data_IF_182436804986
#
_entry.id   IF_182436804986
#
_cell.length_a   1.000
_cell.length_b   1.000
_cell.length_c   1.000
_cell.angle_alpha   90.00
_cell.angle_beta   90.00
_cell.angle_gamma   90.00
#
_symmetry.space_group_name_H-M   'P 1'
#
loop_
_entity.id
_entity.type
_entity.pdbx_description
1 polymer ?
#
# COMPACT_ATOMS: atom_id res chain seq x y z
N UNK A 1 4.62 32.09 -0.36
CA UNK A 1 4.93 30.39 -0.69
C UNK A 1 3.78 29.89 -1.06
N UNK A 2 2.96 29.72 -2.03
CA UNK A 2 1.76 28.97 -2.67
C UNK A 2 2.45 27.25 -2.46
N UNK A 3 2.24 26.67 -1.31
CA UNK A 3 2.44 25.32 -1.44
C UNK A 3 1.35 24.33 -2.11
N UNK A 4 1.62 24.28 -3.50
CA UNK A 4 0.54 23.12 -4.17
C UNK A 4 0.76 21.62 -3.54
N UNK A 5 -1.06 21.97 -2.92
CA UNK A 5 -1.79 20.56 -2.54
C UNK A 5 -1.84 20.19 -3.71
N UNK A 6 -1.49 18.73 -4.01
CA UNK A 6 -1.58 17.95 -5.06
C UNK A 6 -3.00 17.74 -4.78
N UNK A 7 -3.98 18.03 -5.75
CA UNK A 7 -5.07 17.48 -5.99
C UNK A 7 -5.51 15.50 -5.50
N UNK A 8 -6.04 15.35 -4.15
CA UNK A 8 -6.19 14.39 -3.80
C UNK A 8 -7.11 13.41 -4.67
N UNK A 9 -6.91 12.92 -5.86
CA UNK A 9 -7.65 11.84 -6.45
C UNK A 9 -8.83 11.51 -4.97
N UNK A 10 -9.98 11.95 -5.17
CA UNK A 10 -11.00 11.94 -4.44
C UNK A 10 -12.21 11.05 -5.16
N UNK A 11 -12.73 10.04 -4.79
CA UNK A 11 -13.54 9.01 -5.71
C UNK A 11 -15.26 9.17 -4.71
N UNK A 12 -16.30 9.32 -5.72
CA UNK A 12 -17.33 9.36 -4.85
C UNK A 12 -18.48 8.58 -5.78
N UNK A 13 -18.11 7.70 -6.59
CA UNK A 13 -19.22 6.30 -7.19
C UNK A 13 -18.78 5.46 -6.75
N UNK A 14 -19.75 5.00 -5.71
CA UNK A 14 -20.06 3.63 -4.76
C UNK A 14 -21.02 3.09 -5.36
N UNK A 15 -21.21 1.64 -5.05
CA UNK A 15 -21.87 0.68 -5.17
C UNK A 15 -23.18 1.15 -4.25
N UNK A 16 -24.37 0.76 -4.63
CA UNK A 16 -25.44 0.38 -3.76
C UNK A 16 -25.60 0.09 -2.37
N UNK A 17 -24.97 -1.38 -2.51
CA UNK A 17 -24.71 -2.30 -1.28
C UNK A 17 -23.88 -1.26 -0.41
N UNK A 18 -22.61 -0.66 -0.54
CA UNK A 18 -22.12 -0.36 0.10
C UNK A 18 -22.58 0.92 0.90
N UNK A 19 -23.39 2.14 0.40
CA UNK A 19 -24.07 2.39 1.09
C UNK A 19 -25.16 2.14 1.58
N UNK A 20 -25.81 1.24 1.20
CA UNK A 20 -26.70 0.65 2.61
C UNK A 20 -26.76 -0.01 3.37
N UNK A 21 -24.85 -0.90 3.26
CA UNK A 21 -24.21 -1.45 4.34
C UNK A 21 -23.82 -0.42 5.52
N UNK A 22 -23.33 1.13 5.22
CA UNK A 22 -22.62 2.06 5.47
C UNK A 22 -23.71 2.25 6.74
N UNK A 23 -25.20 2.93 6.18
CA UNK A 23 -26.58 3.30 7.06
C UNK A 23 -27.34 2.04 7.56
N UNK A 24 -26.79 1.06 7.30
CA UNK A 24 -27.18 0.05 8.62
C UNK A 24 -26.61 0.27 9.47
N UNK A 25 -25.09 0.22 9.38
CA UNK A 25 -24.12 -0.08 10.80
C UNK A 25 -24.31 1.35 11.27
N UNK A 26 -24.62 2.41 10.85
CA UNK A 26 -25.48 3.58 11.58
C UNK A 26 -26.57 3.56 12.13
N UNK A 27 -27.45 2.90 11.70
CA UNK A 27 -28.96 2.96 12.64
C UNK A 27 -28.70 1.79 13.85
N UNK A 28 -28.11 0.77 13.46
CA UNK A 28 -27.69 -0.42 14.04
C UNK A 28 -26.72 -0.05 15.75
N UNK A 29 -25.87 1.09 15.04
CA UNK A 29 -24.89 1.59 16.59
C UNK A 29 -26.00 2.57 17.01
N UNK A 30 -26.83 3.39 16.58
CA UNK A 30 -27.85 4.06 17.48
C UNK A 30 -28.83 3.09 18.13
N UNK A 31 -29.14 1.96 17.65
CA UNK A 31 -30.18 0.96 18.83
C UNK A 31 -29.17 0.19 19.77
N UNK A 32 -27.78 0.65 19.71
CA UNK A 32 -26.78 -0.16 20.79
C UNK A 32 -26.33 1.04 21.57
N UNK A 33 -26.75 2.31 21.57
CA UNK A 33 -26.77 3.91 22.22
C UNK A 33 -25.07 3.94 22.15
N UNK A 34 -24.77 3.79 20.60
CA UNK A 34 -23.42 4.43 20.21
C UNK A 34 -22.28 3.70 20.14
N UNK A 35 -22.40 2.74 21.47
CA UNK A 35 -21.35 2.09 21.95
C UNK A 35 -19.69 1.43 21.13
N UNK A 36 -20.25 1.37 20.15
CA UNK A 36 -19.65 0.22 18.74
C UNK A 36 -18.81 1.01 18.27
N UNK A 37 -19.31 2.42 17.56
CA UNK A 37 -18.70 2.96 16.66
C UNK A 37 -17.41 4.32 17.48
N UNK A 38 -16.40 4.56 17.06
CA UNK A 38 -15.83 5.32 17.08
C UNK A 38 -16.07 6.92 16.30
N UNK A 39 -15.38 7.77 16.88
CA UNK A 39 -16.10 8.96 16.36
C UNK A 39 -15.70 9.39 14.64
N UNK A 40 -14.47 8.27 14.81
CA UNK A 40 -13.98 8.75 12.77
C UNK A 40 -14.97 7.55 11.92
N UNK A 41 -15.12 6.61 12.57
CA UNK A 41 -16.29 5.66 12.61
C UNK A 41 -17.10 6.18 11.60
N UNK A 42 -18.11 7.25 13.03
CA UNK A 42 -19.61 7.56 12.54
C UNK A 42 -19.21 8.53 11.35
N UNK A 43 -18.55 9.58 11.56
CA UNK A 43 -18.07 10.20 10.47
C UNK A 43 -18.14 9.82 9.09
N UNK A 44 -17.09 8.86 9.06
CA UNK A 44 -16.91 7.46 7.65
C UNK A 44 -18.02 7.16 7.02
N UNK A 45 -18.89 6.40 8.34
CA UNK A 45 -19.91 6.05 7.75
C UNK A 45 -20.87 6.96 6.79
N UNK A 46 -21.49 8.21 7.73
CA UNK A 46 -21.55 9.39 7.50
C UNK A 46 -21.58 9.76 6.11
N UNK A 47 -20.08 9.82 5.91
CA UNK A 47 -19.88 10.32 4.49
C UNK A 47 -20.16 9.37 2.92
N UNK A 48 -19.87 7.83 3.38
CA UNK A 48 -19.61 6.51 2.74
C UNK A 48 -21.70 6.50 2.49
N UNK A 49 -22.42 6.55 3.85
CA UNK A 49 -24.22 6.74 3.01
C UNK A 49 -24.29 8.16 2.26
N UNK A 50 -23.81 9.05 2.52
CA UNK A 50 -24.51 10.09 2.01
C UNK A 50 -23.64 9.95 0.26
N UNK A 51 -22.96 9.33 -0.17
CA UNK A 51 -22.15 9.62 -1.33
C UNK A 51 -21.25 10.30 -1.39
N UNK A 52 -20.66 11.08 -0.14
CA UNK A 52 -19.37 12.32 -0.15
C UNK A 52 -18.19 11.62 -0.72
N UNK A 53 -17.31 12.07 -1.10
CA UNK A 53 -16.11 11.68 -1.94
C UNK A 53 -15.19 11.37 -0.39
N UNK A 54 -14.12 10.53 -0.95
CA UNK A 54 -13.21 9.65 0.00
C UNK A 54 -12.03 9.67 -1.16
N UNK A 55 -10.75 9.82 -0.44
CA UNK A 55 -9.56 9.92 -1.05
C UNK A 55 -8.92 8.17 -0.92
N UNK A 56 -7.94 8.35 -1.58
CA UNK A 56 -7.43 6.98 -2.08
C UNK A 56 -6.63 6.63 -0.83
N UNK A 57 -6.16 7.43 -0.18
CA UNK A 57 -5.46 7.05 1.62
C UNK A 57 -6.85 6.15 2.17
N UNK A 58 -7.73 6.73 2.03
CA UNK A 58 -9.11 6.39 2.61
C UNK A 58 -9.42 5.40 2.44
N UNK A 59 -9.37 4.83 1.16
CA UNK A 59 -9.56 3.57 0.45
C UNK A 59 -8.68 2.72 0.95
N UNK A 60 -7.61 2.90 1.33
CA UNK A 60 -6.46 1.82 1.73
C UNK A 60 -6.84 1.53 3.40
N UNK A 61 -7.23 2.54 3.84
CA UNK A 61 -7.41 2.07 5.16
C UNK A 61 -9.12 1.60 5.36
N UNK A 62 -9.63 1.40 4.24
CA UNK A 62 -11.42 0.93 4.37
C UNK A 62 -11.18 -0.58 4.11
N UNK A 63 -9.59 -0.99 3.24
CA UNK A 63 -9.41 -2.16 2.36
C UNK A 63 -8.75 -2.83 3.58
N UNK A 64 -7.71 -2.35 4.14
CA UNK A 64 -7.12 -2.98 5.41
C UNK A 64 -7.95 -3.02 6.45
N UNK A 65 -8.85 -2.32 6.80
CA UNK A 65 -9.72 -2.66 7.91
C UNK A 65 -10.29 -3.63 7.88
N UNK A 66 -11.20 -3.82 6.79
CA UNK A 66 -12.03 -4.72 6.05
C UNK A 66 -11.88 -5.84 5.74
N UNK A 67 -10.62 -5.81 5.40
CA UNK A 67 -10.08 -7.30 5.03
C UNK A 67 -9.67 -8.17 6.55
N UNK A 68 -9.28 -7.62 7.48
CA UNK A 68 -8.98 -8.00 9.18
C UNK A 68 -10.61 -8.00 9.76
N UNK A 69 -11.03 -7.11 9.71
CA UNK A 69 -12.76 -7.19 10.40
C UNK A 69 -13.68 -8.26 10.08
N UNK A 70 -13.44 -8.50 8.54
CA UNK A 70 -14.11 -10.21 8.39
C UNK A 70 -14.52 -10.72 8.86
N UNK A 71 -13.43 -11.18 10.07
CA UNK A 71 -13.54 -12.54 10.87
C UNK A 71 -14.52 -12.25 11.99
N UNK A 72 -14.75 -10.94 12.29
CA UNK A 72 -15.65 -10.54 13.23
C UNK A 72 -17.10 -10.28 12.51
N UNK A 73 -17.15 -10.41 11.69
CA UNK A 73 -18.70 -10.01 10.90
C UNK A 73 -19.41 -11.48 10.92
N UNK A 74 -20.77 -11.12 11.53
CA UNK A 74 -21.74 -11.96 11.64
C UNK A 74 -23.22 -12.00 11.47
N UNK A 75 -23.62 -11.72 10.61
CA UNK A 75 -24.84 -11.13 9.97
C UNK A 75 -26.11 -11.85 10.76
N UNK A 76 -26.54 -12.68 11.62
CA UNK A 76 -27.42 -12.91 12.40
C UNK A 76 -27.23 -11.91 13.99
N UNK A 77 -25.59 -11.68 14.23
CA UNK A 77 -25.86 -10.58 15.34
C UNK A 77 -25.44 -9.15 14.97
N UNK A 78 -26.73 -8.82 14.98
CA UNK A 78 -26.72 -7.23 14.66
C UNK A 78 -26.70 -6.47 16.39
N UNK A 79 -26.30 -6.94 17.17
CA UNK A 79 -26.10 -6.07 18.13
C UNK A 79 -24.39 -6.50 18.34
N UNK A 80 -23.52 -7.20 18.24
CA UNK A 80 -22.13 -7.48 18.00
C UNK A 80 -21.40 -6.07 17.29
N UNK A 81 -20.36 -5.84 18.43
CA UNK A 81 -19.79 -4.57 17.67
C UNK A 81 -18.89 -4.82 16.35
N UNK A 82 -18.10 -6.22 16.28
CA UNK A 82 -17.88 -6.68 15.15
C UNK A 82 -18.23 -5.97 13.94
N UNK A 83 -19.69 -6.88 13.84
CA UNK A 83 -20.85 -6.66 13.01
C UNK A 83 -21.05 -4.95 12.44
N UNK A 84 -21.14 -4.21 13.40
CA UNK A 84 -21.82 -2.80 13.69
C UNK A 84 -20.68 -2.35 12.99
N UNK A 85 -19.49 -2.09 13.59
CA UNK A 85 -18.11 -1.82 12.96
C UNK A 85 -17.97 -1.91 11.54
N UNK A 86 -18.02 -3.67 11.46
CA UNK A 86 -17.99 -3.69 9.85
C UNK A 86 -18.77 -3.52 8.50
N UNK A 87 -20.06 -3.10 9.24
CA UNK A 87 -21.07 -2.66 8.50
C UNK A 87 -20.71 -0.41 8.43
N UNK A 88 -20.56 -0.34 9.23
CA UNK A 88 -19.95 1.40 9.21
C UNK A 88 -19.20 1.46 8.00
N UNK A 89 -18.31 0.71 8.06
CA UNK A 89 -17.46 0.67 6.79
C UNK A 89 -17.36 0.10 5.64
N UNK A 90 -18.84 -0.17 5.24
CA UNK A 90 -18.71 -0.44 4.19
C UNK A 90 -19.29 -2.41 4.15
N UNK A 91 -19.03 -2.87 5.11
CA UNK A 91 -19.45 -4.18 4.77
C UNK A 91 -18.18 -4.90 3.50
N UNK A 92 -18.94 -6.11 3.27
CA UNK A 92 -18.25 -6.87 2.35
C UNK A 92 -18.34 -6.35 0.37
N UNK A 93 -19.35 -5.57 0.73
CA UNK A 93 -19.16 -4.47 -0.28
C UNK A 93 -18.28 -3.50 -1.12
N UNK A 94 -18.10 -2.86 0.75
CA UNK A 94 -17.02 -1.80 0.78
C UNK A 94 -15.89 -2.39 0.65
N UNK A 95 -15.88 -3.36 1.52
CA UNK A 95 -14.27 -4.41 1.13
C UNK A 95 -14.02 -4.64 -0.86
N UNK A 96 -15.14 -4.94 -1.29
CA UNK A 96 -14.43 -5.56 -2.68
C UNK A 96 -14.66 -4.21 -3.63
N UNK A 97 -15.03 -3.15 -3.34
CA UNK A 97 -15.13 -1.76 -3.83
C UNK A 97 -13.96 -1.32 -4.04
N UNK A 98 -13.19 -1.24 -2.14
CA UNK A 98 -12.11 -0.92 -2.06
C UNK A 98 -10.63 -1.61 -2.69
N UNK A 99 -10.92 -2.87 -2.72
CA UNK A 99 -10.11 -3.90 -3.61
C UNK A 99 -9.83 -3.75 -5.01
N UNK A 100 -11.39 -3.62 -5.73
CA UNK A 100 -11.45 -2.96 -6.85
C UNK A 100 -10.17 -1.76 -7.49
N UNK A 101 -10.85 -0.60 -6.33
CA UNK A 101 -10.14 0.64 -7.26
C UNK A 101 -8.62 0.61 -6.61
N UNK A 102 -8.37 -0.11 -5.67
CA UNK A 102 -6.65 -0.30 -5.38
C UNK A 102 -6.05 -1.11 -7.19
N UNK A 103 -6.61 -2.35 -6.92
CA UNK A 103 -6.15 -2.79 -8.29
C UNK A 103 -6.21 -2.51 -9.49
N UNK A 104 -7.07 -1.49 -9.81
CA UNK A 104 -7.25 -0.91 -11.11
C UNK A 104 -6.48 0.84 -10.78
N UNK A 105 -5.84 0.94 -9.82
CA UNK A 105 -4.85 2.02 -9.85
C UNK A 105 -3.57 1.24 -9.92
N UNK A 106 -3.38 0.67 -9.46
CA UNK A 106 -1.99 -0.27 -9.76
C UNK A 106 -1.88 -1.07 -11.38
N UNK A 107 -2.97 -1.20 -11.88
CA UNK A 107 -3.16 -2.26 -13.03
C UNK A 107 -2.66 -0.81 -14.32
N UNK A 108 -3.51 0.24 -13.67
CA UNK A 108 -2.94 1.98 -14.64
C UNK A 108 -1.56 2.15 -14.83
N UNK A 109 -1.09 1.92 -13.32
CA UNK A 109 0.28 2.70 -12.85
C UNK A 109 1.12 1.88 -13.94
N UNK A 110 1.20 -0.01 -13.31
CA UNK A 110 1.90 -0.64 -14.54
C UNK A 110 1.75 -0.17 -16.12
N UNK A 111 0.88 -0.09 -16.58
CA UNK A 111 0.65 0.31 -17.56
C UNK A 111 1.59 1.60 -18.19
N UNK A 112 1.01 2.60 -17.34
CA UNK A 112 2.14 3.92 -17.68
C UNK A 112 3.21 4.00 -17.51
N UNK A 113 3.66 2.78 -16.54
CA UNK A 113 5.22 2.82 -16.36
C UNK A 113 5.76 1.75 -17.60
N UNK A 114 4.70 1.23 -18.55
CA UNK A 114 5.19 0.17 -19.21
C UNK A 114 5.70 1.09 -20.80
N UNK A 115 4.55 2.18 -21.12
CA UNK A 115 4.66 3.26 -21.99
C UNK A 115 5.75 4.32 -21.72
N UNK A 116 5.86 4.43 -20.59
CA UNK A 116 7.24 5.33 -20.34
C UNK A 116 8.20 4.92 -20.61
N UNK A 117 8.73 3.38 -20.37
CA UNK A 117 9.70 2.95 -20.02
C UNK A 117 10.04 1.72 -20.49
N UNK A 118 11.44 1.23 -21.36
CA UNK A 118 11.72 0.10 -21.54
C UNK A 118 13.07 -0.54 -21.65
N UNK A 119 13.30 -1.86 -21.48
CA UNK A 119 14.55 -2.20 -21.41
C UNK A 119 15.20 -2.43 -22.81
N UNK A 120 16.40 -1.88 -22.92
CA UNK A 120 17.15 -2.18 -23.86
C UNK A 120 18.36 -2.24 -23.73
N UNK A 121 18.97 -3.32 -24.12
CA UNK A 121 20.63 -3.64 -23.94
C UNK A 121 21.01 -3.38 -22.31
N UNK A 122 19.69 -4.32 -21.11
CA UNK A 122 20.09 -4.36 -19.90
C UNK A 122 19.83 -3.16 -19.05
N UNK A 123 19.59 -1.85 -20.09
CA UNK A 123 19.51 -0.76 -19.61
C UNK A 123 17.98 -0.22 -19.57
N UNK A 124 17.53 0.71 -18.94
CA UNK A 124 16.33 1.65 -18.88
C UNK A 124 16.66 2.30 -19.72
N UNK A 125 15.56 2.68 -20.82
CA UNK A 125 15.41 3.83 -22.11
C UNK A 125 13.84 4.31 -21.59
N UNK A 126 13.68 5.18 -21.78
CA UNK A 126 12.82 6.34 -21.40
C UNK A 126 11.92 7.22 -22.59
N UNK A 127 10.41 6.74 -23.13
CA UNK A 127 9.68 7.35 -23.58
C UNK A 127 10.11 8.99 -24.22
N UNK A 128 10.43 9.74 -22.96
CA UNK A 128 10.73 11.11 -23.95
C UNK A 128 11.80 11.53 -23.30
N UNK A 129 12.35 12.21 -23.79
CA UNK A 129 13.97 13.19 -23.62
C UNK A 129 13.79 14.10 -22.01
N UNK A 130 12.94 14.56 -21.52
CA UNK A 130 12.93 14.96 -20.39
C UNK A 130 12.89 13.88 -19.11
N UNK A 131 12.69 12.83 -19.41
CA UNK A 131 13.03 11.76 -18.33
C UNK A 131 13.85 11.11 -18.40
N UNK A 132 14.59 10.83 -19.51
CA UNK A 132 16.10 10.60 -19.90
C UNK A 132 16.97 11.92 -19.30
N UNK A 133 16.80 13.12 -19.56
CA UNK A 133 17.76 13.95 -18.87
C UNK A 133 17.53 13.93 -17.33
N UNK A 134 16.34 14.16 -16.50
CA UNK A 134 16.07 13.78 -15.26
C UNK A 134 16.90 12.25 -14.92
N UNK A 135 17.09 11.66 -15.10
CA UNK A 135 17.29 10.18 -14.88
C UNK A 135 18.68 10.62 -15.04
N UNK A 136 19.43 11.27 -16.16
CA UNK A 136 20.42 11.32 -16.17
C UNK A 136 21.67 12.47 -15.06
N UNK A 137 20.72 13.65 -14.61
CA UNK A 137 20.87 14.63 -13.24
C UNK A 137 20.97 14.03 -11.90
N UNK A 138 20.10 12.59 -12.12
CA UNK A 138 19.88 11.78 -10.64
C UNK A 138 21.17 11.50 -10.59
N UNK A 139 22.07 10.74 -11.46
CA UNK A 139 23.08 9.82 -11.06
C UNK A 139 24.37 10.62 -11.91
N UNK A 140 24.07 11.93 -11.55
CA UNK A 140 25.48 12.82 -12.26
C UNK A 140 26.42 13.11 -13.13
N UNK A 141 25.52 12.41 -14.31
CA UNK A 141 25.88 12.77 -15.93
C UNK A 141 25.03 13.55 -16.78
N UNK A 142 25.93 13.92 -18.08
CA UNK A 142 25.00 15.07 -18.50
C UNK A 142 24.76 14.20 -19.97
N UNK A 143 23.74 14.85 -20.45
CA UNK A 143 23.45 14.53 -22.29
C UNK A 143 22.68 13.40 -22.12
N UNK A 144 21.77 12.55 -23.07
CA UNK A 144 21.16 11.86 -23.22
C UNK A 144 21.77 11.29 -24.76
N UNK A 145 21.02 9.81 -25.16
CA UNK A 145 21.11 9.13 -26.33
C UNK A 145 19.90 8.30 -26.99
N UNK A 146 20.12 8.01 -27.63
CA UNK A 146 18.83 7.93 -28.56
C UNK A 146 18.81 6.41 -28.96
N UNK A 147 18.08 5.27 -28.49
CA UNK A 147 17.96 4.19 -29.42
C UNK A 147 16.64 3.81 -30.39
N UNK A 148 16.52 3.32 -31.77
CA UNK A 148 15.56 3.07 -32.19
C UNK A 148 15.00 1.38 -31.66
N UNK A 149 14.18 1.41 -31.30
CA UNK A 149 13.83 -0.12 -30.46
C UNK A 149 12.00 -0.14 -31.02
N UNK A 150 11.84 -1.30 -31.43
CA UNK A 150 10.38 -1.53 -31.94
C UNK A 150 9.81 -0.60 -32.58
N UNK A 151 10.38 0.17 -33.41
CA UNK A 151 9.84 1.01 -34.36
C UNK A 151 9.59 2.77 -33.53
N UNK A 152 10.08 2.93 -32.30
CA UNK A 152 9.68 3.70 -31.98
C UNK A 152 11.40 4.52 -31.41
N UNK A 153 11.70 5.96 -31.49
CA UNK A 153 12.59 6.02 -30.34
C UNK A 153 12.60 6.54 -29.12
N UNK A 154 13.96 5.81 -28.24
CA UNK A 154 13.67 5.74 -26.97
C UNK A 154 15.24 6.62 -27.02
N UNK A 155 14.99 6.98 -25.35
CA UNK A 155 15.88 8.09 -24.60
C UNK A 155 16.71 7.36 -23.59
N UNK A 156 18.05 7.33 -23.26
CA UNK A 156 18.98 7.19 -22.36
C UNK A 156 19.23 7.98 -22.02
N UNK A 157 20.02 8.06 -20.35
CA UNK A 157 20.57 8.91 -19.86
C UNK A 157 21.76 8.87 -19.90
N UNK A 158 22.99 9.97 -20.15
CA UNK A 158 24.31 10.50 -20.00
C UNK A 158 24.31 10.57 -21.92
N UNK A 159 25.33 10.59 -22.73
CA UNK A 159 25.76 10.47 -23.71
C UNK A 159 26.43 9.04 -24.41
N UNK A 160 26.44 8.09 -23.57
CA UNK A 160 26.95 6.66 -23.70
C UNK A 160 26.60 5.75 -22.83
N UNK A 161 26.79 4.61 -22.87
CA UNK A 161 26.52 3.14 -21.88
C UNK A 161 27.56 3.42 -20.97
N UNK A 162 28.43 4.55 -21.18
CA UNK A 162 30.34 4.53 -19.75
C UNK A 162 30.01 5.50 -18.57
N UNK A 163 29.13 4.25 -18.12
CA UNK A 163 29.04 4.82 -16.43
C UNK A 163 30.17 5.41 -15.39
N UNK A 164 30.87 5.49 -14.73
CA UNK A 164 31.77 6.00 -14.21
C UNK A 164 31.56 5.03 -12.97
N UNK A 165 31.94 4.82 -11.84
CA UNK A 165 31.55 3.68 -10.39
C UNK A 165 31.24 4.48 -9.50
N UNK A 166 30.87 5.76 -9.63
CA UNK A 166 30.04 6.68 -9.03
C UNK A 166 28.92 6.71 -9.41
N UNK A 167 28.43 6.93 -10.68
CA UNK A 167 27.46 7.14 -11.40
C UNK A 167 26.53 6.10 -11.80
N UNK A 168 27.33 4.52 -11.90
CA UNK A 168 26.74 3.27 -11.70
C UNK A 168 26.19 2.83 -10.40
N UNK A 169 26.91 3.52 -9.22
CA UNK A 169 25.94 3.63 -7.70
C UNK A 169 24.91 3.67 -7.89
N UNK A 170 24.12 5.36 -7.77
CA UNK A 170 23.43 5.62 -8.13
C UNK A 170 22.29 5.62 -9.34
N UNK A 171 23.21 4.60 -10.45
CA UNK A 171 21.91 4.09 -11.52
C UNK A 171 20.50 3.12 -10.85
N UNK A 172 19.84 3.17 -11.50
CA UNK A 172 18.91 2.14 -10.93
C UNK A 172 18.96 1.20 -12.10
N UNK A 173 18.71 0.02 -12.00
CA UNK A 173 18.46 -1.30 -12.70
C UNK A 173 17.09 -1.41 -12.70
N UNK A 174 16.51 -1.85 -14.29
CA UNK A 174 15.12 -2.33 -14.09
C UNK A 174 14.52 -3.51 -13.50
N UNK A 175 13.22 -3.30 -12.88
CA UNK A 175 12.49 -4.44 -12.41
C UNK A 175 13.33 -5.46 -12.93
N UNK A 176 13.55 -6.61 -12.01
CA UNK A 176 14.31 -8.10 -12.46
C UNK A 176 15.30 -7.99 -12.92
N UNK A 177 16.25 -6.87 -12.74
CA UNK A 177 17.29 -7.35 -12.77
C UNK A 177 17.94 -6.36 -11.55
N UNK A 178 19.35 -6.87 -11.22
CA UNK A 178 20.46 -6.64 -10.32
C UNK A 178 21.18 -5.84 -11.08
N UNK A 179 22.63 -5.56 -10.08
CA UNK A 179 23.66 -4.15 -10.36
C UNK A 179 24.88 -5.68 -10.27
N UNK A 180 25.74 -5.74 -11.33
CA UNK A 180 27.08 -5.93 -11.57
C UNK A 180 27.75 -4.84 -11.51
N UNK A 181 28.55 -4.93 -10.12
CA UNK A 181 29.46 -3.79 -10.08
C UNK A 181 31.05 -4.14 -10.21
N UNK A 182 31.49 -5.00 -10.55
CA UNK A 182 32.52 -5.29 -11.50
C UNK A 182 32.67 -4.88 -12.84
N UNK A 183 31.18 -5.24 -13.76
CA UNK A 183 31.33 -5.10 -14.84
C UNK A 183 30.14 -3.41 -15.53
N UNK A 184 29.89 -3.02 -14.51
CA UNK A 184 29.05 -1.50 -14.32
C UNK A 184 27.92 -1.23 -15.54
N UNK A 185 26.93 -3.11 -15.21
CA UNK A 185 26.19 -3.07 -15.83
C UNK A 185 24.84 -4.12 -15.03
N UNK A 186 23.18 -3.81 -15.46
CA UNK A 186 22.40 -4.44 -14.63
C UNK A 186 22.95 -5.75 -15.72
N UNK A 187 22.25 -7.29 -14.67
CA UNK A 187 22.49 -8.56 -15.23
C UNK A 187 20.65 -9.20 -14.85
N UNK A 188 20.13 -9.77 -15.47
CA UNK A 188 19.24 -9.99 -15.19
C UNK A 188 18.86 -11.40 -14.17
N UNK A 189 18.20 -10.78 -13.29
CA UNK A 189 17.89 -12.05 -12.08
C UNK A 189 17.58 -13.16 -12.62
N UNK A 190 18.02 -14.35 -11.81
CA UNK A 190 17.18 -15.68 -12.13
C UNK A 190 16.22 -16.12 -11.55
N UNK A 191 15.37 -16.95 -11.72
CA UNK A 191 13.79 -17.12 -10.93
C UNK A 191 14.02 -17.28 -9.79
N UNK A 192 15.14 -17.86 -9.41
CA UNK A 192 15.22 -17.85 -7.92
C UNK A 192 15.47 -16.90 -6.87
N UNK A 193 16.76 -15.78 -7.65
CA UNK A 193 16.63 -14.57 -7.24
C UNK A 193 15.26 -13.65 -6.73
N UNK A 194 14.78 -14.07 -8.05
CA UNK A 194 13.23 -13.38 -8.19
C UNK A 194 12.24 -13.45 -6.85
N UNK A 195 12.34 -14.94 -6.74
CA UNK A 195 11.71 -15.46 -5.43
C UNK A 195 12.04 -14.74 -4.14
N UNK A 196 13.28 -15.16 -4.43
CA UNK A 196 13.85 -14.70 -2.65
C UNK A 196 13.87 -13.18 -2.65
N UNK A 197 13.60 -12.13 -3.55
CA UNK A 197 13.58 -10.67 -3.05
C UNK A 197 11.89 -10.71 -3.38
N UNK A 198 10.83 -11.29 -3.81
CA UNK A 198 9.68 -11.39 -3.18
C UNK A 198 9.17 -11.67 -1.94
N UNK A 199 9.78 -12.43 -1.24
CA UNK A 199 9.60 -13.00 0.40
C UNK A 199 10.10 -11.87 0.75
N UNK A 200 11.44 -10.82 0.75
CA UNK A 200 11.67 -9.93 1.63
C UNK A 200 10.66 -9.00 1.57
N UNK A 201 9.83 -9.04 0.20
CA UNK A 201 9.05 -7.28 0.08
C UNK A 201 7.75 -7.88 1.45
N UNK A 202 7.36 -9.35 2.00
CA UNK A 202 5.94 -9.73 2.18
C UNK A 202 6.41 -9.00 3.19
N UNK A 203 5.12 -8.49 4.13
CA UNK A 203 4.65 -7.75 4.62
C UNK A 203 5.10 -9.03 6.12
N UNK A 204 6.10 -8.42 7.16
CA UNK A 204 6.85 -8.68 8.26
C UNK A 204 5.29 -9.57 9.11
N UNK A 205 5.38 -10.87 9.25
CA UNK A 205 4.55 -11.19 10.34
C UNK A 205 4.88 -10.71 11.43
N UNK A 206 4.12 -10.20 12.26
CA UNK A 206 4.38 -9.82 13.39
C UNK A 206 4.84 -10.67 14.42
N UNK A 207 6.29 -11.29 15.36
CA UNK A 207 6.23 -12.20 16.05
C UNK A 207 4.93 -12.12 16.97
N UNK A 208 4.36 -13.47 17.18
CA UNK A 208 3.40 -14.02 18.46
C UNK A 208 3.92 -13.55 19.17
N UNK A 209 3.10 -12.35 20.12
CA UNK A 209 3.22 -12.15 21.39
C UNK A 209 3.29 -13.36 22.25
N UNK A 210 4.44 -13.44 23.10
CA UNK A 210 4.81 -14.70 24.00
C UNK A 210 3.36 -14.48 24.93
N UNK A 211 2.81 -15.95 24.78
CA UNK A 211 1.88 -16.27 25.21
C UNK A 211 1.70 -15.77 26.71
N UNK A 212 1.47 -15.03 27.55
CA UNK A 212 1.04 -14.67 28.82
C UNK A 212 0.73 -15.76 29.33
N UNK A 213 1.60 -16.70 29.93
CA UNK A 213 1.17 -17.91 31.35
C UNK A 213 1.91 -17.69 32.04
N UNK A 214 1.24 -17.75 33.08
CA UNK A 214 1.29 -18.21 34.76
C UNK A 214 0.54 -17.04 35.85
N UNK A 215 -0.72 -17.62 36.42
CA UNK A 215 -0.50 -16.40 37.83
C UNK A 215 0.19 -16.94 38.55
N UNK A 216 1.15 -16.00 39.34
CA UNK A 216 2.20 -16.10 40.55
C UNK A 216 1.45 -16.38 41.30
N UNK A 217 1.42 -17.49 42.30
CA UNK A 217 1.25 -17.80 43.15
C UNK A 217 1.67 -17.00 44.67
N UNK A 218 1.13 -16.08 44.88
CA UNK A 218 2.14 -15.38 46.28
C UNK A 218 2.49 -16.56 47.11
N UNK A 219 3.17 -16.44 47.69
CA UNK A 219 3.20 -17.58 49.19
C UNK A 219 2.83 -17.03 50.41
N UNK A 220 1.65 -16.97 51.10
CA UNK A 220 1.82 -16.29 52.51
C UNK A 220 2.64 -16.23 53.26
N UNK A 221 2.86 -14.92 53.40
CA UNK A 221 3.28 -14.59 54.99
C UNK A 221 2.97 -15.18 56.13
N UNK A 222 3.71 -15.86 57.10
CA UNK A 222 3.48 -16.57 58.30
C UNK A 222 3.94 -15.19 59.05
N UNK A 223 2.87 -14.73 59.41
CA UNK A 223 2.68 -13.79 60.63
C UNK A 223 3.48 -14.89 62.36
N UNK A 224 4.70 -13.97 62.35
CA UNK A 224 4.79 -14.27 63.85
C UNK A 224 4.19 -13.19 65.12
N UNK A 225 3.80 -13.42 65.62
CA UNK A 225 3.38 -12.92 67.41
C UNK A 225 4.34 -13.18 68.19
N UNK A 226 4.31 -12.17 68.46
CA UNK A 226 5.42 -11.81 70.46
C UNK A 226 5.43 -10.81 70.67
N UNK A 227 4.61 -9.95 71.26
CA UNK A 227 4.12 -10.03 72.68
C UNK A 227 5.48 -9.62 73.70
N UNK A 228 5.19 -8.59 73.88
CA UNK A 228 5.08 -7.82 75.58
C UNK A 228 4.62 -6.73 76.16
#
# INVERSE_FOLDING_TARGET
KSGQRSEMESFSYYPSGLKNNAKKGLELNEKVNNKCATQVGKVRAQQLAQGKPVSLETIKRMFSYLSRAGEHYDESDTKACGTISYLLWGGKAGLRWAESKIKSLENLKSQLINDTLAIIDDRLAYSTKEMAQKAAKDIDCDGMHTHEYMGQTWYMPCEGHNLTKEQFKKYKCPKGYRKDYQKHKCVKMTEKELAEVGERGGIRKSPKAPKSGTPNKNPKGKGTAKGD
#
